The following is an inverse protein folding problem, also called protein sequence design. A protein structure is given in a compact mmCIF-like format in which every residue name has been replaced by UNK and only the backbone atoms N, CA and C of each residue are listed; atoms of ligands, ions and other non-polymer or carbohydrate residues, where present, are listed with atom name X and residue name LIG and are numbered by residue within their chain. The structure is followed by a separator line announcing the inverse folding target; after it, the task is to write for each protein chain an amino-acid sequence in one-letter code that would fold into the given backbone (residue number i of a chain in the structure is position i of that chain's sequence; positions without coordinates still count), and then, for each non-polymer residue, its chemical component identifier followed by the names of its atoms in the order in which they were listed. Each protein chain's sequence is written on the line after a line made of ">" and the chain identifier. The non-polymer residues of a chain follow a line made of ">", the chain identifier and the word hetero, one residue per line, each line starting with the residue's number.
data_IF_493992626841
#
_entry.id   IF_493992626841
#
_cell.length_a   1.000
_cell.length_b   1.000
_cell.length_c   1.000
_cell.angle_alpha   90.00
_cell.angle_beta   90.00
_cell.angle_gamma   90.00
#
_symmetry.space_group_name_H-M   'P 1'
#
loop_
_entity.id
_entity.type
_entity.pdbx_description
1 polymer ?
#
# COMPACT_ATOMS: atom_id res chain seq x y z
N UNK A 1 -13.50 25.60 -20.41
CA UNK A 1 -13.33 24.60 -19.66
C UNK A 1 -12.33 23.94 -19.53
N UNK A 2 -11.27 24.48 -18.77
CA UNK A 2 -10.01 23.60 -18.81
C UNK A 2 -9.62 22.29 -18.83
N UNK A 3 -8.50 21.90 -19.15
CA UNK A 3 -8.10 20.30 -19.28
C UNK A 3 -7.99 20.35 -17.81
N UNK A 4 -7.38 20.87 -17.07
CA UNK A 4 -7.06 20.87 -15.78
C UNK A 4 -8.37 20.53 -14.78
N UNK A 5 -9.22 21.11 -14.86
CA UNK A 5 -10.87 20.70 -14.44
C UNK A 5 -11.26 19.71 -14.47
N UNK A 6 -10.93 18.87 -15.78
CA UNK A 6 -11.19 17.70 -15.39
C UNK A 6 -10.65 16.00 -14.77
N UNK A 7 -9.64 16.59 -13.98
CA UNK A 7 -9.30 15.47 -12.74
C UNK A 7 -9.18 16.17 -11.41
N UNK A 8 -9.39 14.83 -10.57
CA UNK A 8 -9.96 14.61 -9.81
C UNK A 8 -8.99 15.32 -8.57
N UNK A 9 -8.12 15.63 -8.84
CA UNK A 9 -6.45 16.07 -7.66
C UNK A 9 -6.24 17.27 -9.06
N UNK A 10 -5.44 17.42 -8.62
CA UNK A 10 -4.63 19.44 -8.98
C UNK A 10 -3.61 18.14 -9.94
N UNK A 11 -3.40 18.90 -10.57
CA UNK A 11 -2.06 18.44 -11.90
C UNK A 11 -0.79 18.24 -11.72
N UNK A 12 -0.59 19.11 -10.89
CA UNK A 12 0.72 19.95 -10.36
C UNK A 12 0.73 19.85 -8.99
N UNK A 13 0.44 18.70 -8.39
CA UNK A 13 0.73 18.15 -6.95
C UNK A 13 1.76 17.68 -6.98
N UNK A 14 2.90 17.53 -6.06
CA UNK A 14 3.75 16.63 -5.92
C UNK A 14 3.69 15.46 -5.92
N UNK A 15 4.55 14.27 -6.22
CA UNK A 15 4.38 13.18 -6.59
C UNK A 15 5.70 11.97 -5.96
N UNK A 16 5.69 11.46 -4.69
CA UNK A 16 6.77 10.56 -5.16
C UNK A 16 6.78 9.96 -5.81
N UNK A 17 7.57 9.81 -6.47
CA UNK A 17 8.00 8.84 -7.55
C UNK A 17 8.86 7.41 -7.11
N UNK A 18 9.73 7.59 -6.19
CA UNK A 18 10.21 6.28 -5.71
C UNK A 18 9.56 6.15 -4.04
N UNK A 19 9.35 5.16 -3.72
CA UNK A 19 9.66 4.39 -2.68
C UNK A 19 10.03 4.59 -1.76
N UNK A 20 10.74 5.23 -0.61
CA UNK A 20 12.28 5.01 -0.09
C UNK A 20 11.57 4.48 1.32
N UNK A 21 11.79 3.87 1.63
CA UNK A 21 11.80 3.14 3.17
C UNK A 21 12.90 3.80 4.30
N UNK A 22 12.12 4.40 5.44
CA UNK A 22 12.54 5.20 6.65
C UNK A 22 12.45 6.88 6.61
N UNK A 23 11.72 7.09 5.04
CA UNK A 23 10.62 8.49 5.20
C UNK A 23 9.44 8.30 6.00
N UNK A 24 9.63 8.32 6.99
CA UNK A 24 7.78 8.42 8.25
C UNK A 24 7.38 9.49 8.61
N UNK A 25 7.39 10.69 7.75
CA UNK A 25 6.86 11.68 8.20
C UNK A 25 5.18 11.90 8.00
N UNK A 26 4.96 12.13 8.98
CA UNK A 26 2.97 11.56 9.08
C UNK A 26 2.48 12.19 7.41
N UNK A 27 2.98 13.55 6.69
CA UNK A 27 2.36 13.85 5.80
C UNK A 27 2.83 13.24 4.61
N UNK A 28 3.49 12.57 4.56
CA UNK A 28 4.07 11.90 3.28
C UNK A 28 3.19 10.46 3.48
N UNK A 29 3.16 9.69 4.91
CA UNK A 29 2.66 8.30 5.12
C UNK A 29 0.67 9.01 4.35
N UNK A 30 0.55 9.62 5.19
CA UNK A 30 -1.31 10.46 4.36
C UNK A 30 -1.33 10.39 2.90
N UNK A 31 -0.42 11.69 2.18
CA UNK A 31 0.12 11.77 0.90
C UNK A 31 -0.09 10.26 0.16
N UNK A 32 1.11 9.07 0.81
CA UNK A 32 0.84 7.88 -0.19
C UNK A 32 -0.43 7.22 -0.10
N UNK A 33 -0.78 6.88 1.17
CA UNK A 33 -2.13 6.41 1.43
C UNK A 33 -3.45 7.03 0.54
N UNK A 34 -3.59 8.69 0.38
CA UNK A 34 -4.27 9.27 -0.37
C UNK A 34 -4.58 8.76 -2.16
N UNK A 35 -2.55 8.91 -2.74
CA UNK A 35 -2.66 8.55 -3.55
C UNK A 35 -2.49 6.67 -4.08
N UNK A 36 -2.35 5.66 -3.09
CA UNK A 36 -2.55 4.74 -3.42
C UNK A 36 -4.31 4.00 -3.62
N UNK A 37 -4.17 3.83 -5.02
CA UNK A 37 -5.15 3.02 -5.77
C UNK A 37 -5.42 1.48 -5.54
N UNK A 38 -6.64 0.91 -4.97
CA UNK A 38 -6.54 -0.27 -4.42
C UNK A 38 -7.56 -0.86 -6.07
N UNK A 39 -6.66 -1.78 -7.12
CA UNK A 39 -6.83 -2.56 -7.80
C UNK A 39 -8.14 -3.54 -7.29
N UNK A 40 -8.81 -4.22 -7.96
CA UNK A 40 -9.02 -5.79 -7.95
C UNK A 40 -8.20 -6.78 -7.67
N UNK A 41 -7.13 -6.48 -8.45
CA UNK A 41 -6.15 -7.51 -8.23
C UNK A 41 -5.46 -7.27 -6.90
N UNK A 42 -4.95 -5.93 -6.18
CA UNK A 42 -4.49 -5.65 -5.16
C UNK A 42 -5.38 -6.20 -3.76
N UNK A 43 -7.17 -6.21 -4.25
CA UNK A 43 -7.82 -6.30 -3.14
C UNK A 43 -7.70 -7.80 -2.99
N UNK A 44 -7.58 -8.83 -3.43
CA UNK A 44 -7.12 -10.06 -3.54
C UNK A 44 -5.89 -10.50 -3.07
N UNK A 45 -4.26 -9.73 -3.33
CA UNK A 45 -3.74 -9.76 -2.61
C UNK A 45 -3.82 -9.62 -0.99
N UNK A 46 -4.03 -8.70 -0.92
CA UNK A 46 -4.42 -8.42 0.76
C UNK A 46 -5.31 -9.59 1.22
N UNK A 47 -6.35 -9.75 0.30
CA UNK A 47 -7.48 -11.01 1.03
C UNK A 47 -6.52 -12.04 1.10
N UNK A 48 -5.95 -12.52 0.21
CA UNK A 48 -5.22 -13.85 0.44
C UNK A 48 -3.74 -13.73 1.46
N UNK A 49 -3.45 -12.55 1.58
CA UNK A 49 -2.40 -12.20 3.28
C UNK A 49 -3.10 -12.62 4.41
N UNK A 50 -4.03 -11.26 4.59
CA UNK A 50 -5.08 -11.44 5.42
C UNK A 50 -5.40 -12.70 5.87
N UNK A 51 -6.05 -13.35 5.22
CA UNK A 51 -6.75 -14.50 5.25
C UNK A 51 -5.62 -16.08 5.47
N UNK A 52 -4.39 -15.96 5.15
CA UNK A 52 -3.19 -16.75 5.67
C UNK A 52 -2.94 -16.30 6.93
N UNK A 53 -2.34 -14.97 7.21
CA UNK A 53 -1.80 -14.27 8.50
C UNK A 53 -3.42 -14.68 9.70
N UNK A 54 -4.55 -14.58 9.77
CA UNK A 54 -5.50 -14.84 10.79
C UNK A 54 -5.22 -16.48 11.05
N UNK A 55 -4.69 -17.36 10.38
CA UNK A 55 -4.59 -18.50 10.85
C UNK A 55 -3.59 -18.66 12.03
N UNK A 56 -2.73 -17.62 11.65
CA UNK A 56 -1.68 -17.89 13.09
C UNK A 56 -2.05 -16.91 14.51
N UNK A 57 -3.25 -16.21 14.06
CA UNK A 57 -3.70 -15.22 15.28
C UNK A 57 -4.62 -16.28 15.85
N UNK A 58 -5.13 -17.38 15.30
CA UNK A 58 -6.24 -18.55 15.40
C UNK A 58 -5.46 -19.93 15.94
N UNK A 59 -4.60 -19.39 15.80
CA UNK A 59 -3.75 -21.19 16.29
C UNK A 59 -2.63 -21.65 16.24
N UNK A 60 -1.67 -22.53 15.82
CA UNK A 60 -0.77 -22.48 15.31
C UNK A 60 -0.11 -22.83 13.93
N UNK A 61 0.34 -21.95 13.60
CA UNK A 61 1.08 -22.77 12.02
C UNK A 61 2.82 -22.45 11.91
N UNK A 62 3.22 -22.87 11.19
CA UNK A 62 4.49 -22.91 10.90
C UNK A 62 4.96 -22.36 9.71
N UNK A 63 3.77 -22.11 8.59
CA UNK A 63 3.79 -21.26 7.47
C UNK A 63 4.13 -19.57 8.13
N UNK A 64 5.49 -19.12 8.24
CA UNK A 64 5.43 -18.11 8.62
C UNK A 64 5.89 -16.85 7.77
N UNK A 65 6.39 -17.37 6.40
CA UNK A 65 6.71 -16.42 5.19
C UNK A 65 5.98 -16.12 4.37
N UNK A 66 5.85 -15.09 3.88
CA UNK A 66 4.95 -14.27 2.70
C UNK A 66 6.08 -14.29 1.50
N UNK A 67 5.66 -15.02 0.40
CA UNK A 67 6.65 -14.37 -0.70
C UNK A 67 5.68 -13.72 -2.01
N UNK A 68 6.52 -12.16 -1.90
CA UNK A 68 5.82 -11.34 -2.99
C UNK A 68 6.70 -10.83 -4.34
N UNK A 69 6.31 -11.86 -5.23
CA UNK A 69 6.50 -11.70 -6.77
C UNK A 69 6.05 -11.00 -7.92
N UNK A 70 6.89 -10.56 -8.68
CA UNK A 70 6.21 -9.71 -9.94
C UNK A 70 7.61 -9.01 -10.73
N UNK A 71 7.27 -8.52 -11.78
CA UNK A 71 8.11 -8.04 -12.80
C UNK A 71 8.51 -6.70 -11.97
N UNK A 72 9.59 -6.16 -12.76
CA UNK A 72 10.05 -4.50 -12.28
C UNK A 72 8.97 -3.64 -12.37
N UNK A 73 8.73 -2.70 -11.71
CA UNK A 73 7.64 -1.63 -11.78
C UNK A 73 6.07 -2.56 -11.41
N UNK A 74 6.11 -3.31 -11.10
CA UNK A 74 5.10 -4.10 -10.44
C UNK A 74 4.49 -3.59 -9.25
N UNK A 75 5.10 -2.73 -8.60
CA UNK A 75 4.32 -1.81 -7.30
C UNK A 75 4.62 -2.99 -5.93
N UNK A 76 5.70 -4.06 -5.94
CA UNK A 76 6.05 -5.10 -4.83
C UNK A 76 6.18 -4.33 -3.86
N UNK A 77 7.08 -3.44 -3.72
CA UNK A 77 7.79 -2.22 -2.68
C UNK A 77 6.59 -1.61 -2.23
N UNK A 78 5.91 -1.27 -2.91
CA UNK A 78 4.92 -0.18 -2.76
C UNK A 78 3.88 -0.98 -1.74
N UNK A 79 3.31 -2.11 -2.23
CA UNK A 79 2.30 -3.08 -1.70
C UNK A 79 2.92 -3.55 -0.67
N UNK A 80 4.63 -3.82 0.01
CA UNK A 80 5.03 -4.05 1.25
C UNK A 80 4.85 -3.51 2.22
N UNK A 81 5.10 -2.05 1.52
CA UNK A 81 4.65 -0.43 2.30
C UNK A 81 3.36 -0.35 2.70
N UNK A 82 2.36 -0.48 1.83
CA UNK A 82 1.01 0.04 2.39
C UNK A 82 0.64 -1.41 3.64
N UNK A 83 0.89 -2.47 3.20
CA UNK A 83 0.94 -3.75 4.60
C UNK A 83 1.57 -3.47 5.80
N UNK A 84 2.78 -2.91 5.61
CA UNK A 84 2.71 -2.32 6.90
C UNK A 84 2.45 -1.42 7.47
N UNK A 85 1.88 -0.32 6.83
CA UNK A 85 0.81 0.31 7.67
C UNK A 85 -0.68 0.23 8.03
N UNK A 86 -0.76 -0.56 7.21
CA UNK A 86 -2.13 -1.46 7.94
C UNK A 86 -1.97 -2.49 9.07
N UNK A 87 -0.58 -2.84 8.62
CA UNK A 87 -0.50 -3.94 10.14
C UNK A 87 0.32 -3.03 11.60
N UNK A 88 0.40 -1.98 11.15
CA UNK A 88 1.03 -0.80 12.36
C UNK A 88 -0.28 -0.55 12.83
N UNK A 89 -1.52 -0.23 12.24
CA UNK A 89 -2.58 0.27 12.23
C UNK A 89 -2.61 1.74 13.12
N UNK A 90 -1.44 2.87 12.87
CA UNK A 90 -1.45 3.84 13.48
C UNK A 90 -2.47 4.71 12.61
N UNK A 91 -2.53 5.92 13.79
CA UNK A 91 -3.81 6.67 13.25
C UNK A 91 -2.75 7.95 12.24
N UNK A 92 -3.10 8.13 11.25
CA UNK A 92 -3.06 9.49 10.53
C UNK A 92 -3.47 10.03 10.17
N UNK A 93 -3.22 11.84 10.79
CA UNK A 93 -4.10 13.18 10.21
C UNK A 93 -3.12 13.93 9.64
#
# INVERSE_FOLDING_TARGET
>A
MFIRDMFVKPIDRDIKGVIKVGQADDENIRQELEEYVVTRELQKHFADFFGSYKKGINGHTDKMGVWISGFFGSGKSHFLKILSYLLENKEVN
#
